data_IF_927814731502
#
_entry.id   IF_927814731502
#
_cell.length_a   1.000
_cell.length_b   1.000
_cell.length_c   1.000
_cell.angle_alpha   90.00
_cell.angle_beta   90.00
_cell.angle_gamma   90.00
#
_symmetry.space_group_name_H-M   'P 1'
#
loop_
_entity.id
_entity.type
_entity.pdbx_description
1 polymer ?
#
# COMPACT_ATOMS: atom_id res chain seq x y z
N UNK A 1 -2.00 5.86 9.35
CA UNK A 1 -1.94 5.50 8.12
C UNK A 1 -0.74 4.47 7.72
N UNK A 2 -1.14 3.14 7.25
CA UNK A 2 -0.13 2.19 7.27
C UNK A 2 0.76 2.90 5.92
N UNK A 3 1.81 1.55 5.33
CA UNK A 3 2.41 1.39 4.35
C UNK A 3 2.63 0.20 3.64
N UNK A 4 2.90 0.31 2.35
CA UNK A 4 2.94 -1.07 1.49
C UNK A 4 1.40 -1.22 1.13
N UNK A 5 1.10 -1.52 1.88
CA UNK A 5 -0.90 -2.38 1.40
C UNK A 5 -0.91 -3.62 1.40
N UNK A 6 -0.11 -4.28 1.71
CA UNK A 6 0.53 -5.85 1.96
C UNK A 6 -1.29 -6.51 2.20
N UNK A 7 -1.49 -6.99 1.45
CA UNK A 7 -2.93 -7.98 1.64
C UNK A 7 -3.33 -8.34 2.49
N UNK A 8 -1.91 -9.46 3.55
CA UNK A 8 -2.42 -9.84 4.69
C UNK A 8 -2.61 -9.22 5.78
N UNK A 9 -1.79 -7.65 5.72
CA UNK A 9 -2.16 -6.45 6.66
C UNK A 9 -3.29 -6.18 6.70
N UNK A 10 -4.16 -5.96 5.74
CA UNK A 10 -5.37 -5.76 5.34
C UNK A 10 -6.47 -6.51 5.85
N UNK A 11 -6.07 -7.96 5.82
CA UNK A 11 -7.03 -8.88 6.30
C UNK A 11 -7.25 -8.55 8.23
N UNK A 12 -5.69 -8.72 7.98
CA UNK A 12 -5.63 -8.42 10.26
C UNK A 12 -6.20 -6.97 10.80
N UNK A 13 -6.14 -6.40 10.21
CA UNK A 13 -5.84 -5.29 10.43
C UNK A 13 -7.55 -4.12 9.08
N UNK A 14 -8.30 -4.85 8.95
CA UNK A 14 -9.17 -3.84 8.09
C UNK A 14 -9.61 -2.85 7.44
N UNK A 15 -9.83 -1.71 9.16
CA UNK A 15 -9.64 -0.38 9.59
C UNK A 15 -8.58 0.39 8.97
N UNK A 16 -7.19 -0.57 8.94
CA UNK A 16 -6.18 0.61 8.54
C UNK A 16 -6.17 1.00 7.22
N UNK A 17 -6.20 2.41 7.22
CA UNK A 17 -5.89 3.25 5.85
C UNK A 17 -4.76 3.16 5.47
N UNK A 18 -4.11 2.49 4.16
CA UNK A 18 -2.71 2.50 4.62
C UNK A 18 -2.33 2.86 2.44
N UNK A 19 -0.95 3.54 2.20
CA UNK A 19 -0.76 3.68 1.03
C UNK A 19 0.14 2.60 0.88
N UNK A 20 -0.21 1.73 -0.48
CA UNK A 20 -0.09 0.67 -1.70
C UNK A 20 0.65 1.32 -2.52
N UNK A 21 1.84 0.22 -2.13
CA UNK A 21 2.86 0.26 -3.35
C UNK A 21 2.37 -0.98 -4.49
N UNK A 22 2.80 -0.27 -5.84
CA UNK A 22 2.98 -0.95 -6.88
C UNK A 22 3.73 -2.61 -7.14
N UNK A 23 4.08 -2.78 -6.37
CA UNK A 23 4.83 -4.25 -6.12
C UNK A 23 4.99 -5.09 -7.28
N UNK A 24 3.63 -5.10 -8.03
CA UNK A 24 3.56 -5.62 -9.59
C UNK A 24 4.32 -5.24 -10.35
N UNK A 25 4.03 -3.51 -10.49
CA UNK A 25 5.00 -3.06 -11.41
C UNK A 25 6.52 -2.50 -11.16
N UNK A 26 6.89 -2.53 -9.73
CA UNK A 26 8.02 -2.47 -9.60
C UNK A 26 9.11 -3.96 -10.04
N UNK A 27 8.73 -5.00 -9.71
CA UNK A 27 8.81 -6.84 -10.23
C UNK A 27 9.13 -6.51 -11.75
N UNK A 28 7.97 -6.03 -12.37
CA UNK A 28 8.10 -5.97 -14.35
C UNK A 28 9.21 -4.96 -14.59
N UNK A 29 9.71 -3.59 -14.01
CA UNK A 29 9.72 -2.99 -14.80
C UNK A 29 11.54 -2.86 -14.13
N UNK A 30 11.63 -3.52 -12.73
CA UNK A 30 13.12 -3.72 -12.44
C UNK A 30 13.91 -5.10 -13.43
N UNK A 31 12.95 -6.09 -13.74
CA UNK A 31 13.43 -6.69 -15.00
C UNK A 31 13.49 -6.67 -15.53
N UNK A 32 12.91 -6.05 -16.83
CA UNK A 32 12.98 -4.80 -17.76
C UNK A 32 14.14 -4.22 -17.66
N UNK A 33 14.11 -3.67 -16.90
CA UNK A 33 15.49 -2.37 -17.19
C UNK A 33 16.75 -3.19 -17.20
N UNK A 34 16.95 -4.02 -15.77
CA UNK A 34 17.46 -5.60 -15.94
C UNK A 34 18.19 -5.79 -17.34
N UNK A 35 17.64 -6.41 -18.41
CA UNK A 35 17.62 -7.12 -19.29
C UNK A 35 17.85 -5.74 -20.29
N UNK A 36 17.54 -4.84 -19.81
CA UNK A 36 18.21 -3.50 -20.86
C UNK A 36 19.42 -3.05 -20.86
N UNK A 37 19.84 -3.32 -19.75
CA UNK A 37 20.84 -3.47 -19.52
C UNK A 37 22.32 -4.33 -19.78
N UNK A 38 21.60 -5.20 -19.27
CA UNK A 38 22.24 -6.85 -20.10
C UNK A 38 22.65 -6.41 -21.39
N UNK A 39 21.50 -5.42 -22.38
CA UNK A 39 21.68 -5.50 -23.90
C UNK A 39 22.81 -4.26 -24.37
N UNK A 40 23.05 -3.98 -23.46
CA UNK A 40 23.59 -2.43 -23.36
C UNK A 40 22.83 -1.42 -23.73
N UNK A 41 21.53 -1.42 -23.54
CA UNK A 41 20.29 -0.47 -23.91
C UNK A 41 20.80 0.78 -22.66
N UNK A 42 20.76 1.92 -22.90
CA UNK A 42 20.36 3.05 -22.48
C UNK A 42 19.06 3.04 -21.68
N UNK A 43 19.57 3.27 -20.17
CA UNK A 43 18.29 3.22 -18.41
C UNK A 43 18.50 4.78 -17.80
N UNK A 44 17.35 4.97 -17.86
CA UNK A 44 17.41 6.39 -16.32
C UNK A 44 17.49 5.58 -15.57
N UNK A 45 18.63 6.51 -14.22
CA UNK A 45 18.91 5.79 -12.64
C UNK A 45 17.52 5.50 -12.15
N UNK A 46 16.54 7.14 -12.01
CA UNK A 46 15.40 6.73 -11.73
C UNK A 46 13.87 6.50 -12.18
N UNK A 47 12.97 6.17 -11.49
CA UNK A 47 11.80 6.13 -12.12
C UNK A 47 10.78 5.84 -10.95
N UNK A 48 9.59 6.92 -10.99
CA UNK A 48 8.80 6.90 -10.08
C UNK A 48 7.18 6.48 -10.55
N UNK A 49 6.70 5.60 -9.48
CA UNK A 49 5.66 4.61 -9.44
C UNK A 49 4.51 5.47 -8.53
N UNK A 50 3.14 4.63 -9.54
CA UNK A 50 1.93 5.49 -8.86
C UNK A 50 1.82 4.67 -7.57
N UNK A 51 1.88 5.53 -6.29
CA UNK A 51 0.63 4.81 -5.14
C UNK A 51 -0.23 4.93 -5.17
N UNK A 52 -1.00 4.09 -4.78
CA UNK A 52 -2.77 4.45 -4.11
C UNK A 52 -3.03 4.30 -2.52
N UNK A 53 -3.61 5.55 -2.37
CA UNK A 53 -4.05 5.15 -1.00
C UNK A 53 -5.38 4.65 -1.10
N UNK A 54 -5.61 3.46 0.09
CA UNK A 54 -6.94 3.04 0.33
C UNK A 54 -7.08 3.56 1.91
N UNK A 55 -8.18 4.12 1.54
CA UNK A 55 -9.03 4.78 2.51
C UNK A 55 -9.57 3.63 3.28
N UNK A 56 -9.88 3.80 4.53
CA UNK A 56 -10.90 2.86 5.41
C UNK A 56 -11.45 3.77 5.87
N UNK A 57 -12.64 3.58 6.57
CA UNK A 57 -13.75 4.63 7.11
C UNK A 57 -13.73 3.84 8.58
N UNK A 58 -13.33 4.29 9.50
CA UNK A 58 -13.45 3.96 10.90
C UNK A 58 -14.92 3.88 11.52
N UNK A 59 -15.89 3.26 11.21
CA UNK A 59 -16.78 3.09 12.39
C UNK A 59 -16.57 3.42 13.58
N UNK A 60 -16.77 4.43 13.65
CA UNK A 60 -16.28 4.67 15.51
C UNK A 60 -18.18 4.49 15.71
N UNK A 61 -18.07 3.14 16.47
CA UNK A 61 -18.96 2.52 17.01
C UNK A 61 -18.64 3.17 18.40
N UNK A 62 -19.49 4.10 18.81
CA UNK A 62 -19.79 5.20 19.92
C UNK A 62 -20.57 4.67 20.90
N UNK A 63 -19.62 3.68 21.36
CA UNK A 63 -19.81 3.02 22.89
C UNK A 63 -19.66 3.99 24.54
N UNK A 64 -20.70 4.82 24.16
CA UNK A 64 -21.03 5.79 25.41
C UNK A 64 -22.11 5.77 25.71
N UNK A 65 -22.79 4.49 26.27
CA UNK A 65 -24.20 4.33 27.12
C UNK A 65 -23.02 4.09 28.27
N UNK A 66 -22.98 5.11 28.95
CA UNK A 66 -22.82 4.88 30.97
C UNK A 66 -24.08 4.17 31.23
N UNK A 67 -23.83 3.02 31.79
CA UNK A 67 -25.83 2.72 32.56
C UNK A 67 -26.02 4.16 33.20
N UNK A 68 -26.93 4.54 33.69
CA UNK A 68 -27.62 5.16 34.62
C UNK A 68 -27.69 3.94 35.84
N UNK A 69 -26.88 4.54 36.40
CA UNK A 69 -26.78 3.21 37.98
C UNK A 69 -26.76 4.04 38.86
N UNK A 70 -28.04 4.06 39.82
CA UNK A 70 -28.22 4.50 40.88
C UNK A 70 -28.25 6.04 41.54
#
# INVERSE_FOLDING_TARGET
IGFDGAQQTLIYNPELSTIQQPIDQISKVAVKKLLNMIKGEKETDELSLPVKLIKKIQHKLNRRKIPSSI
#
